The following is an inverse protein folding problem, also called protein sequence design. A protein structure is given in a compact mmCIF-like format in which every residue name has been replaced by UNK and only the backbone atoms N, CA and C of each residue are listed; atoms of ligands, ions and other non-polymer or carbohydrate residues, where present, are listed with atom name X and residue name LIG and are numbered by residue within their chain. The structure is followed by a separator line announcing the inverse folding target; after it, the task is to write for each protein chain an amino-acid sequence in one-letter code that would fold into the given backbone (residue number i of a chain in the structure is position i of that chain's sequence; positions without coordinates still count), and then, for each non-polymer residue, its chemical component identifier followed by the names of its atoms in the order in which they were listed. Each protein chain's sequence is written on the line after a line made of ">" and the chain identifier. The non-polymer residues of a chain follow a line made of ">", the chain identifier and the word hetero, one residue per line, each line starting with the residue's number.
data_IF_384267569335
#
_entry.id   IF_384267569335
#
_cell.length_a   1.000
_cell.length_b   1.000
_cell.length_c   1.000
_cell.angle_alpha   90.00
_cell.angle_beta   90.00
_cell.angle_gamma   90.00
#
_symmetry.space_group_name_H-M   'P 1'
#
loop_
_entity.id
_entity.type
_entity.pdbx_description
1 polymer ?
#
# COMPACT_ATOMS: atom_id res chain seq x y z
N UNK A 1 -21.80 -56.06 13.42
CA UNK A 1 -20.78 -55.53 13.77
C UNK A 1 -19.88 -55.60 12.33
N UNK A 2 -20.03 -56.18 11.52
CA UNK A 2 -19.20 -55.81 10.40
C UNK A 2 -19.32 -54.34 9.74
N UNK A 3 -20.43 -54.01 9.82
CA UNK A 3 -20.87 -52.62 9.21
C UNK A 3 -20.36 -51.19 10.13
N UNK A 4 -20.27 -51.35 10.95
CA UNK A 4 -19.75 -50.26 11.84
C UNK A 4 -18.20 -50.02 11.65
N UNK A 5 -17.53 -51.02 12.05
CA UNK A 5 -15.78 -51.11 11.36
C UNK A 5 -15.55 -50.39 10.47
N UNK A 6 -16.46 -50.75 9.30
CA UNK A 6 -15.90 -50.36 8.00
C UNK A 6 -16.15 -48.68 7.78
N UNK A 7 -17.57 -48.14 8.47
CA UNK A 7 -17.74 -46.69 8.30
C UNK A 7 -16.57 -45.94 9.52
N UNK A 8 -16.60 -46.49 10.46
CA UNK A 8 -15.39 -45.88 11.44
C UNK A 8 -13.92 -45.33 10.67
N UNK A 9 -13.38 -46.64 9.48
CA UNK A 9 -12.74 -46.77 9.03
C UNK A 9 -12.22 -45.64 7.99
N UNK A 10 -13.82 -45.71 7.15
CA UNK A 10 -13.24 -44.62 6.29
C UNK A 10 -13.80 -43.14 7.03
N UNK A 11 -14.38 -42.81 7.51
CA UNK A 11 -14.32 -41.73 8.26
C UNK A 11 -12.68 -41.05 9.19
N UNK A 12 -12.14 -41.58 9.78
CA UNK A 12 -10.41 -41.69 9.96
C UNK A 12 -9.77 -41.59 9.02
N UNK A 13 -9.87 -42.39 7.27
CA UNK A 13 -9.26 -42.08 6.96
C UNK A 13 -9.42 -40.58 5.58
N UNK A 14 -10.80 -39.89 5.95
CA UNK A 14 -11.23 -38.59 5.32
C UNK A 14 -10.94 -37.57 5.75
N UNK A 15 -10.51 -37.83 7.81
CA UNK A 15 -10.23 -36.57 8.46
C UNK A 15 -8.46 -36.83 8.53
N UNK A 16 -8.12 -38.06 8.03
CA UNK A 16 -6.10 -37.91 7.62
C UNK A 16 -6.35 -37.33 6.72
N UNK A 17 -6.92 -37.41 5.57
CA UNK A 17 -6.83 -36.69 3.99
C UNK A 17 -6.96 -35.30 4.16
N UNK A 18 -7.94 -34.70 5.19
CA UNK A 18 -8.00 -33.32 5.21
C UNK A 18 -7.17 -32.52 6.02
N UNK A 19 -6.72 -33.41 6.57
CA UNK A 19 -5.44 -33.10 7.67
C UNK A 19 -3.57 -33.07 6.74
N UNK A 20 -4.00 -34.00 6.27
CA UNK A 20 -2.75 -33.67 5.04
C UNK A 20 -2.77 -32.51 3.87
N UNK A 21 -4.19 -32.59 3.79
CA UNK A 21 -3.86 -31.67 2.54
C UNK A 21 -4.20 -30.07 2.87
N UNK A 22 -4.56 -29.78 4.17
CA UNK A 22 -4.48 -28.57 5.23
C UNK A 22 -2.70 -28.42 5.28
N UNK A 23 -1.88 -29.12 5.74
CA UNK A 23 -0.76 -29.49 5.90
C UNK A 23 0.15 -29.28 4.64
N UNK A 24 -0.38 -29.38 3.60
CA UNK A 24 0.52 -29.20 2.23
C UNK A 24 0.29 -27.81 1.88
N UNK A 25 -1.25 -27.29 2.08
CA UNK A 25 -1.72 -25.80 1.76
C UNK A 25 -0.58 -25.04 2.85
N UNK A 26 -0.55 -25.01 4.00
CA UNK A 26 0.22 -24.63 4.60
C UNK A 26 1.43 -24.07 4.53
N UNK A 27 2.25 -25.78 4.04
CA UNK A 27 3.93 -25.90 3.73
C UNK A 27 3.58 -24.81 1.95
N UNK A 28 2.73 -25.27 1.04
CA UNK A 28 3.18 -24.35 0.21
C UNK A 28 3.18 -22.66 0.24
N UNK A 29 2.00 -22.26 1.20
CA UNK A 29 1.77 -20.95 1.48
C UNK A 29 3.52 -20.31 2.24
N UNK A 30 3.96 -21.46 3.63
CA UNK A 30 5.69 -20.76 3.69
C UNK A 30 6.60 -21.07 2.91
N UNK A 31 6.26 -21.73 1.95
CA UNK A 31 7.06 -21.67 0.99
C UNK A 31 6.77 -20.37 -0.26
N UNK A 32 5.50 -20.43 -0.89
CA UNK A 32 5.39 -18.92 -1.30
C UNK A 32 5.96 -17.70 -0.68
N UNK A 33 5.62 -17.60 0.74
CA UNK A 33 5.84 -16.73 1.89
C UNK A 33 7.50 -16.38 1.21
N UNK A 34 8.62 -17.02 1.88
CA UNK A 34 9.71 -17.43 1.73
C UNK A 34 10.56 -16.75 0.14
N UNK A 35 9.60 -17.33 -0.91
CA UNK A 35 10.29 -17.12 -2.17
C UNK A 35 9.93 -15.44 -2.32
N UNK A 36 8.67 -15.22 -2.17
CA UNK A 36 8.02 -13.68 -2.12
C UNK A 36 9.31 -12.77 -0.96
N UNK A 37 9.38 -12.73 0.26
CA UNK A 37 10.30 -12.28 0.90
C UNK A 37 11.75 -12.27 0.57
N UNK A 38 11.87 -13.26 -0.26
CA UNK A 38 13.62 -13.07 -1.22
C UNK A 38 13.64 -12.22 -2.24
N UNK A 39 12.23 -11.88 -3.11
CA UNK A 39 11.79 -11.20 -3.83
C UNK A 39 11.43 -9.93 -3.32
N UNK A 40 11.00 -10.08 -2.43
CA UNK A 40 10.85 -8.34 -2.00
C UNK A 40 12.01 -7.68 -1.48
N UNK A 41 13.13 -8.51 -0.94
CA UNK A 41 14.48 -8.23 -0.62
C UNK A 41 15.53 -8.01 -1.53
N UNK A 42 15.24 -8.41 -2.88
CA UNK A 42 16.14 -8.39 -4.15
C UNK A 42 15.26 -6.38 -4.74
N UNK A 43 14.18 -7.02 -4.72
CA UNK A 43 13.15 -5.26 -5.27
C UNK A 43 13.71 -4.53 -4.31
N UNK A 44 13.85 -4.26 -2.99
CA UNK A 44 14.64 -3.71 -1.94
C UNK A 44 16.27 -2.90 -2.52
N UNK A 45 16.73 -3.80 -3.20
CA UNK A 45 18.16 -3.82 -3.67
C UNK A 45 18.17 -2.99 -4.81
N UNK A 46 16.91 -2.77 -5.90
CA UNK A 46 17.00 -2.37 -6.87
C UNK A 46 16.59 -1.15 -7.53
N UNK A 47 16.64 0.10 -7.46
CA UNK A 47 16.05 0.99 -7.45
C UNK A 47 15.06 1.74 -8.78
N UNK A 48 13.30 1.75 -8.45
CA UNK A 48 12.53 1.88 -9.67
C UNK A 48 11.94 0.57 -9.83
N UNK A 49 12.13 -0.84 -9.20
CA UNK A 49 11.21 -1.86 -9.74
C UNK A 49 10.31 -1.50 -9.03
N UNK A 50 10.12 -1.11 -7.49
CA UNK A 50 8.94 -1.55 -6.85
C UNK A 50 7.82 -0.32 -7.44
N UNK A 51 7.79 0.85 -7.50
CA UNK A 51 6.82 1.38 -8.57
C UNK A 51 6.23 0.11 -9.76
N UNK A 52 6.89 0.16 -10.36
CA UNK A 52 7.04 -0.81 -11.41
C UNK A 52 5.76 -2.19 -11.28
N UNK A 53 6.51 -3.30 -10.50
CA UNK A 53 6.00 -4.37 -9.79
C UNK A 53 4.42 -4.04 -9.23
N UNK A 54 4.34 -2.90 -8.32
CA UNK A 54 3.11 -2.50 -8.00
C UNK A 54 2.08 -2.51 -9.28
N UNK A 55 2.29 -1.23 -10.19
CA UNK A 55 1.81 -1.33 -11.43
C UNK A 55 1.41 -2.02 -12.22
N UNK A 56 2.04 -3.34 -12.50
CA UNK A 56 2.15 -4.42 -13.21
C UNK A 56 1.01 -5.64 -12.28
N UNK A 57 1.01 -5.69 -10.97
CA UNK A 57 0.30 -6.40 -10.35
C UNK A 57 -0.60 -5.73 -10.47
N UNK A 58 -1.60 -4.29 -10.38
CA UNK A 58 -2.67 -3.56 -10.35
C UNK A 58 -3.11 -4.12 -11.80
N UNK A 59 -2.40 -3.79 -12.39
CA UNK A 59 -2.87 -4.01 -14.06
C UNK A 59 -3.20 -5.57 -13.98
N UNK A 60 -2.76 -6.24 -13.88
CA UNK A 60 -3.33 -7.91 -13.66
C UNK A 60 -4.78 -8.22 -13.12
N UNK A 61 -4.50 -7.64 -11.61
CA UNK A 61 -5.53 -7.76 -10.94
C UNK A 61 -6.54 -6.83 -11.56
N UNK A 62 -6.73 -5.97 -12.06
CA UNK A 62 -8.12 -4.91 -13.00
C UNK A 62 -8.63 -5.65 -13.84
N UNK A 63 -7.82 -6.40 -15.11
CA UNK A 63 -8.03 -8.06 -15.80
C UNK A 63 -8.56 -8.90 -15.44
N UNK A 64 -8.06 -9.25 -13.97
CA UNK A 64 -9.10 -10.73 -13.48
C UNK A 64 -10.09 -10.67 -13.04
N UNK A 65 -10.31 -9.28 -12.66
CA UNK A 65 -11.68 -8.78 -11.74
C UNK A 65 -11.72 -8.88 -9.94
N UNK A 66 -12.83 -8.77 -9.61
CA UNK A 66 -12.85 -8.35 -8.19
C UNK A 66 -12.30 -9.74 -7.59
N UNK A 67 -12.98 -10.95 -8.16
CA UNK A 67 -12.56 -12.14 -6.67
C UNK A 67 -10.93 -12.88 -7.18
N UNK A 68 -10.30 -12.18 -8.03
CA UNK A 68 -8.35 -12.26 -7.88
C UNK A 68 -8.07 -11.52 -7.08
N UNK A 69 -8.77 -9.87 -6.46
CA UNK A 69 -8.26 -9.37 -5.43
C UNK A 69 -8.05 -10.20 -3.99
N UNK A 70 -9.56 -10.56 -3.69
CA UNK A 70 -9.52 -11.03 -2.60
C UNK A 70 -8.94 -12.42 -2.65
N UNK A 71 -8.55 -13.37 -3.29
CA UNK A 71 -7.74 -14.28 -3.24
C UNK A 71 -6.37 -14.14 -3.06
N UNK A 72 -6.28 -13.23 -4.05
CA UNK A 72 -4.36 -13.24 -3.72
C UNK A 72 -3.52 -12.39 -2.75
N UNK A 73 -2.45 -13.21 -2.03
CA UNK A 73 -2.09 -12.55 -0.87
C UNK A 73 -1.06 -11.64 -0.80
N UNK A 74 -0.17 -11.86 -2.49
CA UNK A 74 0.83 -10.31 -2.64
C UNK A 74 -0.27 -9.28 -2.95
N UNK A 75 -1.75 -9.04 -3.22
CA UNK A 75 -2.80 -7.98 -3.35
C UNK A 75 -2.91 -7.30 -2.34
N UNK A 76 -2.90 -8.57 -1.21
CA UNK A 76 -3.46 -7.72 0.51
C UNK A 76 -2.05 -7.30 0.77
N UNK A 77 -0.84 -7.06 0.70
CA UNK A 77 0.60 -6.91 0.82
C UNK A 77 0.28 -5.00 0.40
N UNK A 78 0.17 -4.94 -0.40
CA UNK A 78 -0.05 -3.49 -0.56
C UNK A 78 -1.23 -2.96 -0.11
N UNK A 79 -0.61 -1.27 0.64
CA UNK A 79 -1.83 -0.79 1.33
C UNK A 79 -1.97 1.00 0.58
N UNK A 80 -2.80 1.23 0.77
CA UNK A 80 -3.44 2.88 0.14
C UNK A 80 -2.38 4.02 1.24
N UNK A 81 -2.13 4.61 1.00
CA UNK A 81 -1.85 5.60 2.61
C UNK A 81 -1.95 7.11 1.78
N UNK A 82 -2.77 7.74 2.38
CA UNK A 82 -3.13 9.36 2.55
C UNK A 82 -1.59 10.35 2.97
N UNK A 83 -1.09 10.88 2.22
CA UNK A 83 -0.11 11.47 2.69
C UNK A 83 0.30 12.96 2.80
N UNK A 84 0.36 13.84 3.64
CA UNK A 84 0.11 15.10 3.74
C UNK A 84 1.53 15.89 3.93
N UNK A 85 1.74 16.85 3.64
CA UNK A 85 3.18 17.28 4.13
C UNK A 85 3.02 19.09 3.86
N UNK A 86 3.70 19.13 4.80
CA UNK A 86 3.56 20.93 4.58
C UNK A 86 5.03 21.35 4.96
N UNK A 87 5.42 21.86 3.86
CA UNK A 87 6.65 22.60 3.37
C UNK A 87 6.99 23.95 4.03
N UNK A 88 8.00 24.45 4.24
CA UNK A 88 8.30 26.60 4.49
C UNK A 88 7.79 27.29 3.69
N UNK A 89 7.25 28.32 3.81
CA UNK A 89 6.16 29.32 3.39
C UNK A 89 7.10 30.16 2.46
N UNK A 90 8.31 30.60 2.72
CA UNK A 90 9.42 31.69 2.25
C UNK A 90 10.09 31.13 1.14
N UNK A 91 9.88 29.28 0.92
CA UNK A 91 10.60 28.87 -0.25
C UNK A 91 10.13 29.67 -1.72
N UNK A 92 10.80 29.82 -2.45
CA UNK A 92 10.84 30.81 -3.89
C UNK A 92 9.81 28.96 -4.47
N UNK A 93 9.59 29.53 -5.50
CA UNK A 93 8.87 28.79 -6.67
C UNK A 93 9.34 27.51 -7.16
N UNK A 94 10.48 28.10 -7.38
CA UNK A 94 11.80 27.01 -8.28
C UNK A 94 11.64 25.98 -7.02
N UNK A 95 12.19 26.57 -5.79
CA UNK A 95 12.56 25.53 -5.00
C UNK A 95 11.95 24.98 -4.31
N UNK A 96 10.17 25.24 -4.10
CA UNK A 96 8.70 24.26 -3.59
C UNK A 96 9.22 23.65 -4.87
N UNK A 97 9.36 23.68 -6.14
CA UNK A 97 8.86 22.63 -7.33
C UNK A 97 10.18 21.55 -6.66
N UNK A 98 11.33 21.83 -7.05
CA UNK A 98 12.54 20.88 -6.32
C UNK A 98 11.92 19.82 -5.25
N UNK A 99 11.30 20.48 -4.22
CA UNK A 99 11.15 19.55 -3.12
C UNK A 99 10.42 18.69 -3.10
N UNK A 100 9.26 19.03 -3.93
CA UNK A 100 8.31 18.36 -4.31
C UNK A 100 8.32 16.99 -5.16
N UNK A 101 9.24 17.53 -6.67
CA UNK A 101 9.59 16.38 -7.20
C UNK A 101 10.55 15.57 -6.33
N UNK A 102 11.33 16.17 -5.73
CA UNK A 102 12.63 15.03 -5.14
C UNK A 102 11.63 13.47 -3.99
N UNK A 103 10.73 14.74 -3.29
CA UNK A 103 9.52 13.72 -2.43
C UNK A 103 9.41 12.68 -3.68
N UNK A 104 8.42 13.37 -4.64
CA UNK A 104 7.68 12.22 -5.54
C UNK A 104 8.63 11.27 -6.22
N UNK A 105 9.51 11.36 -6.55
CA UNK A 105 10.87 10.65 -6.95
C UNK A 105 11.12 9.74 -6.10
N UNK A 106 11.49 10.06 -4.48
CA UNK A 106 11.58 9.47 -3.86
C UNK A 106 10.55 8.65 -3.41
N UNK A 107 9.55 8.71 -3.04
CA UNK A 107 8.02 7.60 -3.48
C UNK A 107 8.26 6.80 -4.31
N UNK A 108 8.21 6.81 -5.40
CA UNK A 108 8.48 6.70 -6.93
C UNK A 108 9.47 5.18 -6.94
N UNK A 109 10.24 5.60 -6.38
CA UNK A 109 11.55 4.69 -6.37
C UNK A 109 11.68 3.52 -5.49
N UNK A 110 11.60 4.86 -4.07
CA UNK A 110 11.63 3.42 -3.04
C UNK A 110 9.89 3.20 -1.86
N UNK A 111 9.38 3.69 -2.35
CA UNK A 111 8.22 3.72 -1.41
C UNK A 111 7.28 3.06 -2.31
N UNK A 112 6.70 2.89 -3.52
CA UNK A 112 5.83 2.39 -4.14
C UNK A 112 4.83 3.78 -5.51
N UNK A 113 3.99 3.06 -5.58
CA UNK A 113 3.32 3.98 -6.88
C UNK A 113 2.30 5.61 -5.82
N UNK A 114 2.60 6.76 -6.91
CA UNK A 114 2.02 7.77 -6.47
C UNK A 114 0.19 7.44 -7.51
N UNK A 115 -0.63 7.46 -6.87
CA UNK A 115 -2.22 7.75 -7.57
C UNK A 115 -2.71 8.68 -7.61
N UNK A 116 -2.41 9.81 -6.94
CA UNK A 116 -3.33 11.04 -6.75
C UNK A 116 -2.00 12.43 -5.94
N UNK A 117 -2.29 13.21 -6.61
CA UNK A 117 -1.30 14.51 -5.89
C UNK A 117 -2.26 16.06 -6.21
N UNK A 118 -2.27 16.39 -4.79
CA UNK A 118 -2.81 17.56 -4.80
C UNK A 118 -2.07 18.85 -4.31
N UNK A 119 -1.66 19.66 -4.56
CA UNK A 119 -1.30 21.42 -4.30
C UNK A 119 -2.68 22.11 -3.86
N UNK A 120 -2.35 22.16 -1.97
CA UNK A 120 -3.79 22.76 -1.56
C UNK A 120 -3.05 24.35 -0.79
N UNK A 121 -1.76 24.73 -1.35
CA UNK A 121 -1.61 26.28 -1.47
C UNK A 121 -0.94 26.35 -0.15
N UNK A 122 -0.45 28.11 0.37
CA UNK A 122 -0.36 28.40 1.79
C UNK A 122 -1.99 28.48 2.55
N UNK A 123 -1.47 27.89 3.64
CA UNK A 123 -2.53 28.06 4.80
C UNK A 123 -1.76 28.60 5.75
N UNK A 124 -2.63 28.96 6.62
CA UNK A 124 -2.21 29.40 8.45
C UNK A 124 -2.19 28.25 9.51
N UNK A 125 -1.09 28.35 9.83
CA UNK A 125 -1.07 27.31 10.92
C UNK A 125 -1.63 27.44 12.46
N UNK A 126 -2.41 26.22 13.26
CA UNK A 126 -2.60 26.38 14.70
C UNK A 126 -1.98 26.94 15.45
N UNK A 127 -0.67 26.73 15.25
CA UNK A 127 0.64 27.13 16.45
C UNK A 127 1.50 27.58 15.27
N UNK A 128 2.82 28.24 15.86
CA UNK A 128 4.47 28.50 15.19
C UNK A 128 4.87 27.50 15.35
N UNK A 129 5.31 26.86 13.80
CA UNK A 129 5.97 25.83 13.47
C UNK A 129 7.75 25.88 13.64
N UNK A 130 8.54 26.51 14.02
CA UNK A 130 10.24 26.52 14.52
C UNK A 130 9.75 28.39 14.49
N UNK A 131 9.86 28.81 13.17
CA UNK A 131 9.96 30.31 13.37
C UNK A 131 8.24 31.00 12.04
N UNK A 132 7.62 30.19 11.52
CA UNK A 132 6.85 30.13 11.19
C UNK A 132 5.38 29.55 11.21
N UNK A 133 4.61 30.80 10.76
CA UNK A 133 2.84 31.00 11.25
C UNK A 133 2.50 30.57 9.92
N UNK A 134 2.64 30.35 8.92
CA UNK A 134 2.36 29.52 7.80
C UNK A 134 2.73 28.60 6.91
N UNK A 135 2.14 27.47 6.25
CA UNK A 135 3.08 26.57 5.30
C UNK A 135 2.28 26.28 4.23
N UNK A 136 3.22 25.99 3.45
CA UNK A 136 2.38 25.02 2.06
C UNK A 136 2.07 24.17 2.16
N UNK A 137 0.98 23.86 1.50
CA UNK A 137 0.08 22.09 2.05
C UNK A 137 0.15 21.41 0.64
N UNK A 138 0.83 19.72 0.59
CA UNK A 138 0.79 19.22 -0.33
C UNK A 138 -0.18 18.12 -0.06
N UNK A 139 -0.73 17.30 -0.90
CA UNK A 139 -1.50 16.19 -0.59
C UNK A 139 -1.20 15.09 -1.35
N UNK A 140 -0.69 14.03 -0.70
CA UNK A 140 -0.50 12.67 -1.87
C UNK A 140 -1.45 11.64 -1.72
N UNK A 141 -1.93 10.50 -2.64
CA UNK A 141 -2.22 9.36 -2.31
C UNK A 141 -1.21 8.08 -3.06
N UNK A 142 -0.69 7.22 -2.34
CA UNK A 142 0.10 6.64 -3.07
C UNK A 142 -0.02 5.27 -2.49
N UNK A 143 0.29 3.73 -3.21
CA UNK A 143 0.57 2.49 -3.22
C UNK A 143 1.31 1.99 -2.31
N UNK A 144 1.81 1.39 -1.26
CA UNK A 144 3.30 1.04 -1.01
C UNK A 144 2.88 -0.73 -0.48
N UNK A 145 4.27 -1.02 -0.32
CA UNK A 145 4.07 -2.88 -0.28
C UNK A 145 5.35 -2.82 1.19
N UNK A 146 5.48 -3.88 2.29
CA UNK A 146 5.90 -3.33 3.34
C UNK A 146 6.00 -2.51 4.15
N UNK A 147 7.41 -1.92 4.13
CA UNK A 147 8.23 -0.90 5.24
C UNK A 147 8.26 0.44 4.15
N UNK A 148 7.72 0.71 2.82
CA UNK A 148 7.97 1.91 2.40
C UNK A 148 7.36 3.00 3.56
N UNK A 149 6.57 3.25 4.18
CA UNK A 149 6.34 4.41 4.85
C UNK A 149 6.98 4.42 5.67
N UNK A 150 7.39 3.67 6.25
CA UNK A 150 9.07 4.27 7.79
C UNK A 150 9.74 4.44 6.68
N UNK A 151 10.56 4.02 5.41
CA UNK A 151 11.49 5.12 4.49
C UNK A 151 11.23 6.31 4.14
N UNK A 152 9.70 6.69 4.42
CA UNK A 152 9.41 8.16 3.64
C UNK A 152 9.73 8.66 4.95
N UNK A 153 9.29 8.02 5.93
CA UNK A 153 9.20 8.97 7.35
C UNK A 153 10.15 9.13 7.71
N UNK A 154 11.68 8.74 7.53
CA UNK A 154 12.92 8.58 7.17
C UNK A 154 13.43 9.84 6.16
N UNK A 155 12.91 9.82 5.80
CA UNK A 155 13.43 10.79 4.76
C UNK A 155 12.88 12.33 4.75
N UNK A 156 11.77 12.43 5.65
CA UNK A 156 10.87 13.41 5.22
C UNK A 156 11.45 14.16 6.69
N UNK A 157 11.86 13.27 7.56
CA UNK A 157 12.26 14.11 8.80
C UNK A 157 14.11 14.35 8.82
N UNK A 158 14.75 14.22 8.05
CA UNK A 158 16.43 14.86 7.15
C UNK A 158 15.62 15.38 6.50
N UNK A 159 14.87 15.99 6.29
CA UNK A 159 14.49 17.36 5.15
C UNK A 159 14.33 18.56 5.71
N UNK A 160 14.94 19.63 5.47
CA UNK A 160 14.95 20.55 6.38
C UNK A 160 13.80 21.63 6.06
N UNK A 161 13.53 21.45 4.76
CA UNK A 161 12.07 22.21 4.09
C UNK A 161 10.62 21.96 4.31
N UNK A 162 10.74 20.08 5.17
CA UNK A 162 9.52 20.49 5.76
C UNK A 162 9.11 20.75 6.78
N UNK A 163 8.18 20.90 7.02
CA UNK A 163 7.66 21.62 8.63
C UNK A 163 7.12 20.80 9.77
N UNK A 164 6.13 20.17 8.83
CA UNK A 164 5.04 18.90 9.38
C UNK A 164 4.87 18.01 8.18
N UNK A 165 4.17 16.53 8.79
CA UNK A 165 3.65 15.43 7.75
C UNK A 165 2.99 14.94 8.25
N UNK A 166 1.84 14.24 7.80
CA UNK A 166 1.17 13.35 8.23
C UNK A 166 0.92 11.90 7.35
N UNK A 167 1.04 10.84 7.53
CA UNK A 167 0.85 9.73 6.77
C UNK A 167 0.06 9.05 7.84
N UNK A 168 -1.21 8.75 6.85
CA UNK A 168 -2.65 7.68 7.26
C UNK A 168 -2.50 6.73 6.42
N UNK A 169 -2.65 5.29 6.77
CA UNK A 169 -3.14 4.08 6.14
C UNK A 169 -4.82 3.94 5.67
N UNK A 170 -5.19 3.88 4.25
CA UNK A 170 -6.78 3.86 4.18
C UNK A 170 -6.91 2.09 4.77
N UNK A 171 -7.98 2.44 5.39
CA UNK A 171 -8.67 0.67 5.78
C UNK A 171 -9.10 0.18 4.11
N UNK A 172 -9.81 0.83 3.47
CA UNK A 172 -10.37 0.26 2.22
C UNK A 172 -9.48 0.62 1.05
N UNK A 173 -9.06 -0.53 0.71
CA UNK A 173 -8.47 -0.78 -0.98
C UNK A 173 -10.26 -0.24 -2.12
N UNK A 174 -9.94 1.10 -2.15
CA UNK A 174 -11.08 1.63 -2.99
C UNK A 174 -10.45 1.36 -4.78
N UNK A 175 -10.83 0.19 -4.66
CA UNK A 175 -10.68 -0.48 -6.45
C UNK A 175 -11.94 0.76 -7.10
N UNK A 176 -11.64 1.00 -7.79
CA UNK A 176 -13.06 1.72 -9.03
C UNK A 176 -14.20 1.37 -8.84
N UNK A 177 -14.33 0.45 -8.70
CA UNK A 177 -15.51 -0.62 -8.86
C UNK A 177 -16.54 -0.27 -7.27
N UNK A 178 -16.35 0.09 -6.58
CA UNK A 178 -16.43 0.75 -5.19
C UNK A 178 -16.92 1.94 -5.23
N UNK A 179 -16.27 3.14 -5.77
CA UNK A 179 -16.69 4.60 -6.37
C UNK A 179 -17.73 4.84 -6.98
N UNK A 180 -17.73 3.63 -8.52
CA UNK A 180 -18.79 4.15 -9.43
C UNK A 180 -19.83 3.50 -8.57
N UNK A 181 -19.78 1.96 -7.75
CA UNK A 181 -21.44 1.78 -6.74
C UNK A 181 -22.05 3.42 -5.27
N UNK A 182 -21.22 3.89 -4.97
CA UNK A 182 -21.14 4.85 -3.69
C UNK A 182 -21.74 6.61 -4.61
N UNK A 183 -21.13 6.77 -5.89
CA UNK A 183 -21.64 7.80 -6.33
C UNK A 183 -22.90 7.27 -7.40
N UNK A 184 -23.60 6.49 -7.32
CA UNK A 184 -24.41 5.69 -8.14
C UNK A 184 -26.25 5.55 -7.03
N UNK A 185 -25.33 5.42 -5.25
CA UNK A 185 -26.36 5.10 -4.30
C UNK A 185 -26.73 6.82 -4.33
N UNK A 186 -25.59 7.73 -4.30
CA UNK A 186 -25.77 8.90 -4.17
C UNK A 186 -26.57 9.55 -5.36
N UNK A 187 -26.45 9.74 -6.00
CA UNK A 187 -27.14 10.03 -7.54
C UNK A 187 -28.83 9.08 -7.44
N UNK A 188 -29.25 8.18 -6.88
CA UNK A 188 -30.17 7.56 -7.06
C UNK A 188 -31.24 7.83 -5.45
N UNK A 189 -30.70 8.66 -4.51
CA UNK A 189 -31.64 8.80 -3.57
C UNK A 189 -31.96 10.52 -3.93
#
# INVERSE_FOLDING_TARGET
>A
MSGEIKEKNTIEQEDQGERQEEKKNEKEEEKTEKIEMTTLRSLKADEGEIEKYISEEIKEAESKGQNYLVRNERLKRIKIYEFTVVIRPDLGQQKEREVIEEIKDFISRKVGLIIDEKNWGEKELAYRIKRYDRGKYFYFEYKSIGEGEQELRKFLETHDDVLRYLIVKKEKIETKGHLWRQKMKETLS
#
